data_IF_330010226416
#
_entry.id   IF_330010226416
#
_cell.length_a   1.000
_cell.length_b   1.000
_cell.length_c   1.000
_cell.angle_alpha   90.00
_cell.angle_beta   90.00
_cell.angle_gamma   90.00
#
_symmetry.space_group_name_H-M   'P 1'
#
loop_
_entity.id
_entity.type
_entity.pdbx_description
1 polymer ?
#
# COMPACT_ATOMS: atom_id res chain seq x y z
N UNK A 1 -3.58 -29.68 5.79
CA UNK A 1 -2.15 -28.87 6.14
C UNK A 1 -2.77 -27.78 5.46
N UNK A 2 -2.70 -26.81 6.12
CA UNK A 2 -2.81 -24.85 6.17
C UNK A 2 -1.47 -24.40 5.45
N UNK A 3 -1.79 -24.27 3.93
CA UNK A 3 -0.26 -23.36 3.52
C UNK A 3 -0.46 -22.39 3.43
N UNK A 4 -0.02 -22.00 4.82
CA UNK A 4 0.21 -20.83 5.30
C UNK A 4 1.04 -19.67 4.59
N UNK A 5 0.86 -19.88 3.14
CA UNK A 5 1.78 -18.57 2.66
C UNK A 5 1.71 -17.46 3.36
N UNK A 6 3.59 -17.68 3.97
CA UNK A 6 4.10 -15.94 4.99
C UNK A 6 3.60 -14.78 4.27
N UNK A 7 2.77 -14.17 4.78
CA UNK A 7 2.42 -12.62 4.45
C UNK A 7 3.96 -12.04 4.24
N UNK A 8 3.99 -11.15 2.61
CA UNK A 8 5.55 -10.52 2.69
C UNK A 8 5.57 -9.63 3.62
N UNK A 9 6.22 -9.74 4.11
CA UNK A 9 7.09 -8.69 5.10
C UNK A 9 8.23 -7.44 4.09
N UNK A 10 7.87 -6.35 4.28
CA UNK A 10 8.38 -5.31 3.27
C UNK A 10 9.77 -4.61 4.49
N UNK A 11 10.40 -4.09 3.52
CA UNK A 11 11.56 -3.01 4.03
C UNK A 11 12.72 -3.44 4.15
N UNK A 12 13.58 -3.84 5.52
CA UNK A 12 14.92 -3.93 5.56
C UNK A 12 14.98 -5.54 5.82
N UNK A 13 16.29 -5.91 5.82
CA UNK A 13 16.56 -7.53 5.98
C UNK A 13 16.16 -7.82 7.41
N UNK A 14 15.95 -9.19 7.67
CA UNK A 14 15.52 -9.45 8.96
C UNK A 14 16.55 -9.49 9.57
N UNK A 15 17.94 -9.50 9.79
CA UNK A 15 19.39 -9.47 10.26
C UNK A 15 19.52 -7.57 10.81
N UNK A 16 18.23 -7.17 10.84
CA UNK A 16 18.66 -5.58 11.11
C UNK A 16 18.08 -5.37 12.67
N UNK A 17 19.30 -5.63 13.63
CA UNK A 17 19.10 -6.10 15.33
C UNK A 17 18.07 -5.22 15.81
N UNK A 18 17.31 -3.67 15.12
CA UNK A 18 16.69 -2.70 15.77
C UNK A 18 15.72 -2.38 15.03
N UNK A 19 15.42 -3.20 13.79
CA UNK A 19 13.98 -3.24 13.39
C UNK A 19 13.09 -3.46 14.02
N UNK A 20 11.71 -2.96 13.61
CA UNK A 20 10.39 -3.48 14.03
C UNK A 20 9.24 -4.18 13.17
N UNK A 21 8.17 -5.26 13.23
CA UNK A 21 6.98 -4.76 12.62
C UNK A 21 5.96 -4.03 12.56
N UNK A 22 5.59 -2.78 11.63
CA UNK A 22 4.45 -2.04 11.76
C UNK A 22 3.47 -2.90 10.48
N UNK A 23 2.25 -3.03 11.06
CA UNK A 23 1.18 -3.41 10.71
C UNK A 23 0.37 -2.49 9.88
N UNK A 24 0.16 -2.75 8.83
CA UNK A 24 -0.55 -1.40 8.00
C UNK A 24 -1.73 -2.13 7.43
N UNK A 25 -2.95 -1.48 7.57
CA UNK A 25 -3.88 -2.21 7.26
C UNK A 25 -4.55 -1.06 6.55
N UNK A 26 -5.08 -1.18 5.05
CA UNK A 26 -5.73 0.37 3.91
C UNK A 26 -7.01 -0.58 4.21
N UNK A 27 -7.70 0.30 5.09
CA UNK A 27 -9.21 0.32 4.29
C UNK A 27 -10.30 0.23 3.32
N UNK A 28 -10.37 1.74 3.09
CA UNK A 28 -10.81 2.51 2.32
C UNK A 28 -10.53 3.54 1.87
N UNK A 29 -10.56 4.52 0.72
CA UNK A 29 -10.85 6.15 0.93
C UNK A 29 -12.71 6.59 0.49
N UNK A 30 -12.53 7.59 0.89
CA UNK A 30 -14.27 8.01 0.21
C UNK A 30 -13.60 9.17 -0.55
N UNK A 31 -14.82 9.56 -1.70
CA UNK A 31 -15.30 10.97 -2.37
C UNK A 31 -13.78 11.35 -3.04
N UNK A 32 -13.17 10.33 -3.36
CA UNK A 32 -11.97 10.73 -4.48
C UNK A 32 -11.85 11.34 -5.60
N UNK A 33 -11.21 12.51 -5.92
CA UNK A 33 -11.16 13.34 -7.21
C UNK A 33 -11.42 12.63 -8.25
N UNK A 34 -12.41 12.95 -9.53
CA UNK A 34 -12.56 12.91 -10.62
C UNK A 34 -11.50 13.30 -11.22
N UNK A 35 -10.71 12.17 -11.55
CA UNK A 35 -9.46 12.59 -12.09
C UNK A 35 -10.01 12.00 -13.94
N UNK A 36 -10.87 11.52 -14.42
CA UNK A 36 -11.05 10.97 -15.85
C UNK A 36 -12.89 11.84 -16.33
N UNK A 37 -13.00 12.09 -16.93
CA UNK A 37 -14.19 12.98 -17.79
C UNK A 37 -15.22 12.51 -18.29
N UNK A 38 -15.10 11.21 -18.60
CA UNK A 38 -16.19 10.06 -19.34
C UNK A 38 -16.85 9.77 -18.27
N UNK A 39 -17.18 8.72 -17.61
CA UNK A 39 -17.32 8.10 -17.05
C UNK A 39 -17.64 8.58 -15.23
N UNK A 40 -16.50 9.74 -14.59
CA UNK A 40 -17.09 10.29 -13.39
C UNK A 40 -16.21 9.03 -12.34
N UNK A 41 -15.24 7.96 -12.51
CA UNK A 41 -15.21 6.96 -11.68
C UNK A 41 -13.43 6.73 -12.43
N UNK A 42 -12.97 5.79 -11.02
CA UNK A 42 -11.20 5.99 -11.72
C UNK A 42 -11.00 4.83 -11.40
N UNK A 43 -9.43 3.99 -11.09
CA UNK A 43 -9.07 2.86 -11.15
C UNK A 43 -8.11 3.20 -9.31
N UNK A 44 -8.70 3.47 -8.67
CA UNK A 44 -7.79 3.99 -7.24
C UNK A 44 -7.17 2.83 -7.01
N UNK A 45 -5.70 3.03 -6.51
CA UNK A 45 -4.36 1.87 -5.76
C UNK A 45 -3.88 3.12 -4.76
N UNK A 46 -3.24 2.21 -3.49
CA UNK A 46 -2.62 2.95 -2.70
C UNK A 46 -1.35 2.53 -2.80
N UNK A 47 -0.20 3.21 -3.06
CA UNK A 47 1.42 3.00 -2.56
C UNK A 47 2.16 3.91 -1.79
N UNK A 48 2.47 2.91 -1.03
CA UNK A 48 2.80 2.53 0.59
C UNK A 48 4.75 2.93 0.41
N UNK A 49 5.41 3.79 0.58
CA UNK A 49 6.80 4.09 0.70
C UNK A 49 7.01 3.80 1.27
N UNK A 50 8.34 3.27 2.21
CA UNK A 50 8.69 3.15 3.46
C UNK A 50 10.32 4.24 2.69
N UNK A 51 10.55 4.97 3.73
CA UNK A 51 11.98 5.94 3.45
C UNK A 51 12.58 5.79 4.36
N UNK A 52 14.05 6.20 3.97
CA UNK A 52 15.12 6.20 5.45
C UNK A 52 14.53 7.66 5.75
N UNK A 53 14.98 7.95 7.74
CA UNK A 53 14.96 9.36 7.99
C UNK A 53 16.09 9.84 7.60
N UNK A 54 17.42 9.44 7.27
CA UNK A 54 18.20 10.46 7.12
C UNK A 54 18.09 11.09 5.57
N UNK A 55 17.76 10.08 4.60
CA UNK A 55 17.45 10.98 3.51
C UNK A 55 16.33 10.57 2.92
N UNK A 56 15.15 10.90 2.70
CA UNK A 56 13.65 11.47 2.43
C UNK A 56 13.73 10.68 0.56
N UNK A 57 15.12 11.13 0.36
CA UNK A 57 14.69 10.57 -1.32
C UNK A 57 15.05 9.48 -1.78
N UNK A 58 15.75 8.69 -0.80
CA UNK A 58 15.99 6.97 -0.07
C UNK A 58 14.41 6.19 -0.27
N UNK A 59 14.00 5.98 -1.14
CA UNK A 59 13.03 4.81 -0.94
C UNK A 59 13.48 3.46 -0.58
N UNK A 60 13.28 2.90 0.62
CA UNK A 60 13.97 1.82 1.09
C UNK A 60 13.09 0.78 0.60
N UNK A 61 11.76 0.54 0.67
CA UNK A 61 10.69 -0.55 -0.10
C UNK A 61 9.80 0.25 -0.45
N UNK A 62 8.77 -0.42 -1.33
CA UNK A 62 7.41 -0.19 -1.93
C UNK A 62 6.45 -1.09 -1.87
N UNK A 63 5.44 -0.83 -1.39
CA UNK A 63 3.99 -1.72 -1.36
C UNK A 63 3.08 -1.27 -1.72
N UNK A 64 2.55 -2.18 -2.47
CA UNK A 64 0.87 -1.37 -3.67
C UNK A 64 -0.06 -2.10 -3.22
N UNK A 65 -1.10 -1.77 -2.61
CA UNK A 65 -2.82 -2.49 -2.71
C UNK A 65 -3.27 -2.99 -4.33
N UNK A 66 -3.93 -3.91 -4.09
CA UNK A 66 -4.98 -3.90 -5.19
C UNK A 66 -5.03 -2.93 -6.24
N UNK A 67 -5.49 -2.63 -7.81
CA UNK A 67 -6.54 -1.31 -7.79
C UNK A 67 -7.85 -2.30 -7.89
N UNK A 68 -8.65 -1.11 -7.23
CA UNK A 68 -10.15 -0.90 -7.44
C UNK A 68 -10.71 -0.25 -8.66
N UNK A 69 -11.41 -1.04 -9.45
CA UNK A 69 -11.85 -0.52 -10.90
C UNK A 69 -13.00 0.69 -10.39
N UNK A 70 -13.38 1.59 -11.44
CA UNK A 70 -14.18 2.38 -11.69
C UNK A 70 -14.83 3.03 -9.98
N UNK A 71 -13.84 3.23 -9.42
CA UNK A 71 -14.94 3.81 -8.00
C UNK A 71 -14.17 5.30 -7.41
N UNK A 72 -14.74 6.00 -7.06
CA UNK A 72 -13.91 7.05 -6.04
C UNK A 72 -14.13 6.43 -4.29
N UNK A 73 -14.81 5.33 -3.98
CA UNK A 73 -14.73 4.88 -2.63
C UNK A 73 -14.69 3.74 -2.62
N UNK A 74 -13.24 3.38 -3.47
CA UNK A 74 -12.31 2.20 -2.91
C UNK A 74 -12.51 1.80 -1.65
N UNK A 75 -12.67 0.18 -1.65
CA UNK A 75 -12.45 -0.38 -0.24
C UNK A 75 -11.65 -2.08 -0.86
N UNK A 76 -10.57 -1.38 -0.16
CA UNK A 76 -9.15 -2.70 -0.37
C UNK A 76 -8.92 -3.82 0.78
N UNK A 77 -9.20 -3.51 2.38
CA UNK A 77 -9.22 -4.27 3.46
C UNK A 77 -8.24 -4.96 3.20
N UNK A 78 -6.87 -4.53 2.48
CA UNK A 78 -5.42 -5.42 2.56
C UNK A 78 -4.55 -4.81 4.25
#
# INVERSE_FOLDING_TARGET
MSNTSREKIYGVDESERNARLLRIKVLQATDLQRRDSFDGSGDPYIQILLQSRENQNQTIDTARTRTVSKTLNPLWNQ
#
